data_IF_219251040414
#
_entry.id   IF_219251040414
#
_cell.length_a   1.000
_cell.length_b   1.000
_cell.length_c   1.000
_cell.angle_alpha   90.00
_cell.angle_beta   90.00
_cell.angle_gamma   90.00
#
_symmetry.space_group_name_H-M   'P 1'
#
loop_
_entity.id
_entity.type
_entity.pdbx_description
1 polymer ?
#
# COMPACT_ATOMS: atom_id res chain seq x y z
N UNK A 1 2.66 -26.42 59.48
CA UNK A 1 2.55 -25.79 59.09
C UNK A 1 3.57 -25.29 57.68
N UNK A 2 4.91 -25.57 57.22
CA UNK A 2 5.58 -25.67 56.34
C UNK A 2 5.02 -26.46 55.20
N UNK A 3 4.21 -27.31 55.22
CA UNK A 3 3.34 -28.36 54.19
C UNK A 3 2.24 -27.04 53.08
N UNK A 4 1.56 -26.71 54.02
CA UNK A 4 0.38 -25.46 53.03
C UNK A 4 0.77 -24.30 52.63
N UNK A 5 2.38 -23.88 53.18
CA UNK A 5 3.11 -23.00 52.85
C UNK A 5 3.65 -23.16 51.11
N UNK A 6 4.38 -24.14 51.17
CA UNK A 6 4.63 -24.97 49.74
C UNK A 6 3.62 -24.86 48.98
N UNK A 7 2.72 -25.63 49.28
CA UNK A 7 1.25 -25.86 48.22
C UNK A 7 0.85 -24.46 48.02
N UNK A 8 0.35 -23.48 48.87
CA UNK A 8 0.21 -21.97 48.37
C UNK A 8 1.14 -21.32 47.64
N UNK A 9 2.70 -21.32 47.69
CA UNK A 9 3.89 -20.61 46.82
C UNK A 9 3.22 -21.33 45.51
N UNK A 10 3.16 -22.78 45.34
CA UNK A 10 3.12 -23.58 44.17
C UNK A 10 1.92 -23.25 43.12
N UNK A 11 0.77 -22.98 44.19
CA UNK A 11 -0.50 -22.66 42.98
C UNK A 11 -0.69 -21.09 43.09
N UNK A 12 -0.10 -20.15 43.76
CA UNK A 12 0.57 -18.48 43.21
C UNK A 12 1.11 -18.40 42.05
N UNK A 13 2.66 -19.82 41.66
CA UNK A 13 3.44 -19.41 40.68
C UNK A 13 2.31 -20.57 39.68
N UNK A 14 1.67 -21.15 39.59
CA UNK A 14 1.08 -21.64 38.36
C UNK A 14 -0.51 -20.38 38.05
N UNK A 15 -0.90 -19.26 38.91
CA UNK A 15 -1.61 -18.34 38.38
C UNK A 15 -1.21 -17.32 37.44
N UNK A 16 0.67 -17.09 38.40
CA UNK A 16 1.51 -15.91 37.09
C UNK A 16 1.35 -16.17 36.09
N UNK A 17 1.77 -17.92 35.79
CA UNK A 17 2.35 -18.46 34.59
C UNK A 17 1.36 -18.57 33.09
N UNK A 18 -0.24 -18.51 34.26
CA UNK A 18 -1.35 -18.51 33.29
C UNK A 18 -1.79 -16.87 32.54
N UNK A 19 -1.32 -15.92 33.29
CA UNK A 19 -1.37 -14.25 32.88
C UNK A 19 -0.64 -14.07 32.08
N UNK A 20 0.01 -14.66 31.91
CA UNK A 20 1.53 -14.10 30.53
C UNK A 20 1.51 -14.39 29.47
N UNK A 21 0.33 -15.57 28.66
CA UNK A 21 -0.05 -15.94 27.82
C UNK A 21 -0.80 -14.91 26.89
N UNK A 22 -1.85 -14.29 27.42
CA UNK A 22 -2.59 -13.35 26.93
C UNK A 22 -2.33 -12.03 25.99
N UNK A 23 -1.45 -10.86 26.11
CA UNK A 23 -1.36 -9.94 25.15
C UNK A 23 -0.97 -10.43 23.69
N UNK A 24 -0.17 -11.16 23.31
CA UNK A 24 0.42 -11.68 22.07
C UNK A 24 -1.04 -11.94 20.81
N UNK A 25 -1.11 -12.88 21.36
CA UNK A 25 -2.26 -13.48 20.96
C UNK A 25 -3.04 -13.23 19.96
N UNK A 26 -3.66 -11.73 20.88
CA UNK A 26 -4.89 -10.83 20.74
C UNK A 26 -4.41 -10.06 19.79
N UNK A 27 -2.76 -9.48 19.64
CA UNK A 27 -2.17 -8.26 18.64
C UNK A 27 -2.57 -9.29 17.30
N UNK A 28 -1.69 -10.33 17.47
CA UNK A 28 -1.64 -11.45 15.86
C UNK A 28 -2.98 -11.76 15.51
N UNK A 29 -3.64 -11.84 16.88
CA UNK A 29 -5.20 -12.38 15.92
C UNK A 29 -5.78 -10.80 15.28
N UNK A 30 -5.62 -9.81 16.22
CA UNK A 30 -5.72 -8.18 15.40
C UNK A 30 -5.18 -7.74 13.95
N UNK A 31 -3.61 -8.17 13.97
CA UNK A 31 -3.16 -7.89 12.56
C UNK A 31 -3.71 -8.97 11.57
N UNK A 32 -4.33 -10.20 12.00
CA UNK A 32 -4.90 -11.08 10.84
C UNK A 32 -6.16 -11.18 10.77
N UNK A 33 -7.26 -10.19 11.21
CA UNK A 33 -8.11 -9.87 11.05
C UNK A 33 -7.81 -8.49 10.49
N UNK A 34 -7.21 -7.80 10.79
CA UNK A 34 -6.58 -6.35 9.78
C UNK A 34 -6.60 -6.77 8.34
N UNK A 35 -5.71 -7.64 7.93
CA UNK A 35 -5.16 -8.09 6.67
C UNK A 35 -6.14 -8.81 6.12
N UNK A 36 -6.71 -9.80 6.56
CA UNK A 36 -8.12 -10.68 6.27
C UNK A 36 -9.23 -9.63 5.45
N UNK A 37 -9.41 -8.56 6.19
CA UNK A 37 -10.45 -7.74 5.51
C UNK A 37 -10.20 -6.72 5.31
N UNK A 38 -8.50 -6.10 5.37
CA UNK A 38 -8.25 -5.15 4.19
C UNK A 38 -7.39 -4.97 3.13
N UNK A 39 -8.40 -5.33 2.16
CA UNK A 39 -7.85 -5.54 0.66
C UNK A 39 -6.83 -3.84 0.43
N UNK A 40 -5.28 -4.19 0.65
CA UNK A 40 -4.39 -2.86 0.78
C UNK A 40 -3.66 -3.24 -0.73
N UNK A 41 -3.80 -2.26 -1.18
CA UNK A 41 -3.19 -2.53 -3.02
C UNK A 41 -2.23 -1.18 -2.86
N UNK A 42 -0.90 -1.91 -3.93
CA UNK A 42 0.41 -0.92 -4.01
C UNK A 42 0.06 -0.32 -5.53
N UNK A 43 0.06 0.83 -6.32
CA UNK A 43 0.75 1.17 -7.26
C UNK A 43 1.75 1.05 -8.00
N UNK A 44 2.48 0.69 -8.99
CA UNK A 44 3.73 0.93 -9.92
C UNK A 44 2.94 1.55 -10.78
N UNK A 45 3.99 2.88 -11.50
CA UNK A 45 3.90 3.83 -12.15
C UNK A 45 5.55 3.39 -13.28
N UNK A 46 5.63 3.08 -14.38
CA UNK A 46 6.38 3.42 -14.81
C UNK A 46 5.97 4.83 -16.56
N UNK A 47 7.13 5.71 -16.56
CA UNK A 47 7.16 6.08 -17.88
C UNK A 47 8.13 5.64 -18.51
N UNK A 48 8.06 5.78 -19.80
CA UNK A 48 9.21 5.66 -20.84
C UNK A 48 10.37 6.66 -20.88
N UNK A 49 10.28 7.82 -20.61
CA UNK A 49 11.25 8.47 -20.48
C UNK A 49 11.53 9.26 -18.98
N UNK A 50 12.96 9.80 -18.65
CA UNK A 50 12.99 10.49 -17.45
C UNK A 50 12.90 12.02 -17.65
N UNK A 51 13.12 12.69 -18.83
CA UNK A 51 12.48 13.99 -19.14
C UNK A 51 11.89 13.87 -20.75
N UNK A 52 11.07 15.10 -20.50
CA UNK A 52 10.64 15.51 -21.88
C UNK A 52 10.80 16.83 -22.11
N UNK A 53 10.11 17.44 -23.81
CA UNK A 53 10.29 18.82 -23.81
C UNK A 53 8.75 19.17 -24.14
N UNK A 54 8.12 20.01 -23.78
CA UNK A 54 7.40 20.61 -24.22
C UNK A 54 6.22 20.19 -25.63
N UNK A 55 5.26 20.12 -25.62
CA UNK A 55 4.63 19.25 -26.55
C UNK A 55 4.83 17.70 -26.58
N UNK A 56 5.40 17.38 -26.20
CA UNK A 56 5.74 15.56 -26.05
C UNK A 56 4.76 14.66 -25.57
N UNK A 57 4.52 13.31 -25.99
CA UNK A 57 4.10 12.84 -25.05
C UNK A 57 4.90 11.51 -24.03
N UNK A 58 3.90 11.93 -23.13
CA UNK A 58 4.41 10.25 -22.44
C UNK A 58 3.38 9.57 -21.73
N UNK A 59 4.76 8.23 -22.37
CA UNK A 59 3.93 7.08 -22.46
C UNK A 59 3.67 5.73 -20.91
N UNK A 60 3.46 5.81 -20.43
CA UNK A 60 3.11 5.06 -19.04
C UNK A 60 2.13 4.22 -19.08
N UNK A 61 3.00 3.07 -18.42
CA UNK A 61 2.38 1.84 -17.57
C UNK A 61 1.91 1.42 -16.61
N UNK A 62 0.98 1.36 -15.65
CA UNK A 62 0.88 1.21 -14.53
C UNK A 62 0.38 -0.28 -13.87
N UNK A 63 1.02 -1.11 -12.93
CA UNK A 63 0.20 -2.08 -12.23
C UNK A 63 0.06 -2.08 -11.11
N UNK A 64 -1.53 -2.62 -10.56
CA UNK A 64 -1.52 -2.51 -9.48
C UNK A 64 -1.86 -4.10 -8.54
N UNK A 65 -1.15 -3.92 -7.61
CA UNK A 65 -1.00 -5.13 -6.92
C UNK A 65 -1.47 -5.33 -5.53
N UNK A 66 -1.89 -6.85 -5.52
CA UNK A 66 -2.16 -6.77 -3.98
C UNK A 66 -0.85 -6.29 -2.96
N UNK A 67 -0.85 -5.98 -1.99
CA UNK A 67 0.26 -5.18 -1.14
C UNK A 67 1.40 -6.17 -0.18
N UNK A 68 0.33 -7.90 0.15
CA UNK A 68 1.01 -8.47 0.71
C UNK A 68 1.45 -9.39 0.14
N UNK A 69 0.93 -10.23 -0.87
CA UNK A 69 1.17 -11.54 -1.81
C UNK A 69 1.83 -10.56 -2.97
N UNK A 70 1.63 -9.59 -3.58
CA UNK A 70 2.51 -8.76 -4.71
C UNK A 70 1.71 -9.61 -6.05
N UNK A 71 0.53 -10.75 -6.05
CA UNK A 71 -0.22 -10.69 -6.90
C UNK A 71 -0.93 -9.80 -8.03
N UNK A 72 -1.14 -9.85 -9.43
CA UNK A 72 -2.29 -8.50 -10.21
C UNK A 72 -3.46 -8.88 -9.95
N UNK A 73 -3.69 -9.43 -8.73
CA UNK A 73 -5.46 -10.26 -8.52
C UNK A 73 -6.18 -8.78 -7.40
N UNK A 74 -6.51 -7.99 -7.87
CA UNK A 74 -6.90 -6.84 -7.46
C UNK A 74 -8.29 -6.40 -8.03
N UNK A 75 -9.12 -5.82 -7.22
CA UNK A 75 -10.52 -4.92 -7.71
C UNK A 75 -10.17 -4.01 -7.99
N UNK A 76 -9.13 -3.38 -8.14
CA UNK A 76 -9.34 -1.84 -8.90
C UNK A 76 -9.56 -2.15 -10.48
N UNK A 77 -9.78 -1.26 -11.21
CA UNK A 77 -10.43 -1.51 -12.90
C UNK A 77 -9.30 -0.04 -12.86
N UNK A 78 -9.71 0.78 -12.46
CA UNK A 78 -9.46 2.55 -12.66
C UNK A 78 -7.97 2.69 -11.72
N UNK A 79 -7.29 3.36 -12.56
CA UNK A 79 -6.11 4.34 -11.93
C UNK A 79 -6.67 5.78 -12.27
N UNK A 80 -6.24 6.85 -11.68
CA UNK A 80 -5.65 8.18 -11.92
C UNK A 80 -4.82 8.35 -11.73
N UNK A 81 -3.97 9.30 -12.51
CA UNK A 81 -2.75 9.84 -12.93
C UNK A 81 -2.68 10.90 -13.00
N UNK A 82 -2.16 12.08 -12.21
CA UNK A 82 -1.95 13.73 -12.04
C UNK A 82 -0.52 13.81 -12.40
N UNK A 83 -0.53 14.59 -13.23
CA UNK A 83 1.00 15.24 -13.35
C UNK A 83 0.73 16.86 -12.65
N UNK A 84 1.91 16.82 -11.76
CA UNK A 84 1.35 17.89 -10.69
C UNK A 84 2.82 18.80 -11.03
N UNK A 85 2.86 19.97 -11.21
CA UNK A 85 3.84 21.28 -10.60
C UNK A 85 4.86 20.88 -9.28
N UNK A 86 5.66 21.66 -9.54
CA UNK A 86 6.67 21.70 -8.42
C UNK A 86 5.88 22.48 -6.90
N UNK A 87 4.80 23.24 -7.21
CA UNK A 87 3.96 23.49 -6.61
C UNK A 87 2.98 23.01 -5.88
N UNK A 88 2.68 21.77 -6.43
CA UNK A 88 1.30 20.88 -6.08
C UNK A 88 0.18 21.27 -6.64
N UNK A 89 0.27 22.20 -8.08
CA UNK A 89 -0.76 22.85 -8.50
C UNK A 89 -1.28 21.45 -9.81
N UNK A 90 -2.42 21.31 -9.89
CA UNK A 90 -2.68 19.79 -10.81
C UNK A 90 -2.62 20.41 -12.49
N UNK A 91 -1.42 20.07 -13.15
CA UNK A 91 -1.72 19.97 -14.51
C UNK A 91 -2.84 19.57 -15.38
N UNK A 92 -2.53 18.29 -15.17
CA UNK A 92 -3.66 17.19 -15.75
C UNK A 92 -3.95 15.81 -15.04
N UNK A 93 -4.91 15.29 -15.62
CA UNK A 93 -5.72 14.26 -14.69
C UNK A 93 -6.03 13.10 -15.99
N UNK A 94 -5.51 12.24 -16.19
CA UNK A 94 -6.02 11.41 -16.76
C UNK A 94 -6.74 9.74 -15.65
N UNK A 95 -7.88 9.47 -16.45
CA UNK A 95 -8.53 8.28 -16.00
C UNK A 95 -7.63 7.08 -16.54
N UNK A 96 -7.24 5.97 -16.28
CA UNK A 96 -6.60 4.53 -16.97
C UNK A 96 -7.08 3.43 -16.41
N UNK A 97 -8.18 2.76 -17.76
CA UNK A 97 -8.87 1.35 -16.74
C UNK A 97 -8.09 0.48 -17.28
N UNK A 98 -8.53 -0.69 -16.48
CA UNK A 98 -7.15 -1.72 -16.70
C UNK A 98 -7.89 -2.65 -18.09
N UNK A 99 -6.65 -2.85 -18.54
CA UNK A 99 -6.80 -4.06 -19.87
C UNK A 99 -6.02 -5.55 -19.15
N UNK A 100 -6.14 -6.14 -20.65
CA UNK A 100 -5.42 -7.59 -20.01
C UNK A 100 -4.03 -7.51 -19.63
N UNK A 101 -3.20 -6.42 -20.08
CA UNK A 101 -1.88 -6.27 -19.73
C UNK A 101 -1.88 -5.21 -18.83
N UNK A 102 -2.41 -4.42 -18.01
CA UNK A 102 -2.81 -3.86 -17.17
C UNK A 102 -3.17 -2.63 -17.11
N UNK A 103 -2.49 -1.18 -16.76
CA UNK A 103 -3.04 -0.21 -16.81
C UNK A 103 -1.96 0.82 -18.25
N UNK A 104 -2.48 0.80 -19.44
CA UNK A 104 -1.22 1.60 -20.14
C UNK A 104 -2.47 2.85 -20.69
N UNK A 105 -1.64 4.27 -20.89
CA UNK A 105 -1.93 5.12 -21.34
C UNK A 105 -0.75 5.97 -21.89
N UNK A 106 -1.48 7.48 -22.47
CA UNK A 106 0.03 8.17 -22.39
C UNK A 106 -1.20 9.84 -21.82
N UNK A 107 -0.18 10.70 -21.74
CA UNK A 107 -0.58 12.21 -21.47
C UNK A 107 0.35 13.29 -22.58
N UNK A 108 -0.56 14.03 -23.25
CA UNK A 108 -0.08 15.16 -23.71
C UNK A 108 0.46 16.43 -23.34
N UNK A 109 1.95 16.41 -23.21
CA UNK A 109 2.45 17.60 -22.42
C UNK A 109 1.78 19.12 -23.15
N UNK A 110 1.75 19.84 -22.49
CA UNK A 110 1.04 21.07 -23.28
C UNK A 110 2.34 21.94 -24.34
N UNK A 111 2.15 22.35 -25.21
CA UNK A 111 3.32 23.23 -26.00
C UNK A 111 4.07 24.15 -25.47
N UNK A 112 3.03 24.42 -24.66
CA UNK A 112 3.38 26.09 -23.68
C UNK A 112 3.66 25.44 -22.39
N UNK A 113 3.72 24.48 -21.76
CA UNK A 113 4.29 23.91 -20.29
C UNK A 113 6.07 24.55 -19.83
N UNK A 114 5.59 25.03 -18.90
CA UNK A 114 7.16 25.54 -18.80
C UNK A 114 7.94 24.77 -18.23
N UNK A 115 9.78 24.91 -18.00
CA UNK A 115 10.70 23.91 -17.57
C UNK A 115 10.28 23.96 -15.90
N UNK A 116 10.55 22.51 -15.69
CA UNK A 116 10.60 22.57 -14.36
C UNK A 116 10.68 21.17 -13.64
N UNK A 117 10.08 20.85 -12.83
CA UNK A 117 9.91 19.72 -12.22
C UNK A 117 8.19 19.13 -12.35
N UNK A 118 8.27 18.16 -12.44
CA UNK A 118 6.90 17.76 -12.52
C UNK A 118 6.79 16.16 -11.86
N UNK A 119 5.72 15.41 -11.13
CA UNK A 119 5.48 14.54 -10.29
C UNK A 119 4.47 14.07 -10.91
#
# INVERSE_FOLDING_TARGET
MKRYTTFLVALMLSVVALAQQQPQDRLLDGFARMYANSLQEKVYLMTDKPYYSAGERIWMRGWVVDAVSHTGQTPTNYLYVDLVDAGDNLVQRIKIKRDSTGFNNAIDLPSDIKAGSYA
#
